data_IF_969271596324
#
_entry.id   IF_969271596324
#
_cell.length_a   1.000
_cell.length_b   1.000
_cell.length_c   1.000
_cell.angle_alpha   90.00
_cell.angle_beta   90.00
_cell.angle_gamma   90.00
#
_symmetry.space_group_name_H-M   'P 1'
#
loop_
_entity.id
_entity.type
_entity.pdbx_description
1 polymer ?
#
# COMPACT_ATOMS: atom_id res chain seq x y z
N UNK A 1 -39.59 54.15 29.10
CA UNK A 1 -40.45 53.51 30.01
C UNK A 1 -39.55 51.95 29.23
N UNK A 2 -38.31 51.45 29.62
CA UNK A 2 -38.31 50.10 29.34
C UNK A 2 -38.65 48.81 30.42
N UNK A 3 -39.23 48.16 29.40
CA UNK A 3 -40.18 46.99 30.65
C UNK A 3 -38.65 45.76 30.94
N UNK A 4 -38.45 45.84 31.91
CA UNK A 4 -37.41 44.86 32.10
C UNK A 4 -38.41 43.10 31.97
N UNK A 5 -38.23 42.46 31.20
CA UNK A 5 -38.59 41.07 30.54
C UNK A 5 -37.24 40.10 32.14
N UNK A 6 -38.44 39.37 32.90
CA UNK A 6 -37.21 38.55 34.01
C UNK A 6 -37.77 37.33 33.16
N UNK A 7 -36.34 36.45 33.05
CA UNK A 7 -35.94 35.09 32.65
C UNK A 7 -37.14 34.47 33.73
N UNK A 8 -37.79 33.49 33.14
CA UNK A 8 -38.47 32.64 33.80
C UNK A 8 -37.34 31.65 34.37
N UNK A 9 -37.44 31.08 35.46
CA UNK A 9 -36.71 29.76 35.65
C UNK A 9 -37.40 28.38 34.74
N UNK A 10 -38.11 28.22 34.00
CA UNK A 10 -38.58 27.08 33.19
C UNK A 10 -38.17 27.71 31.72
N UNK A 11 -37.63 28.66 30.82
CA UNK A 11 -37.05 29.02 30.44
C UNK A 11 -35.76 28.59 30.10
N UNK A 12 -34.88 28.77 31.66
CA UNK A 12 -33.78 28.29 31.43
C UNK A 12 -33.59 26.87 31.97
N UNK A 13 -34.42 25.95 31.89
CA UNK A 13 -34.58 24.67 31.96
C UNK A 13 -34.86 23.87 30.44
N UNK A 14 -35.56 24.49 29.92
CA UNK A 14 -36.39 24.19 28.51
C UNK A 14 -34.82 24.25 27.77
N UNK A 15 -34.34 25.49 28.04
CA UNK A 15 -32.84 26.06 27.15
C UNK A 15 -31.44 25.56 27.88
N UNK A 16 -31.56 24.65 29.35
CA UNK A 16 -30.16 23.72 28.87
C UNK A 16 -30.70 21.79 28.44
N UNK A 17 -32.15 21.75 28.56
CA UNK A 17 -32.44 20.58 28.15
C UNK A 17 -32.66 20.78 26.12
N UNK A 18 -33.04 21.69 25.89
CA UNK A 18 -32.15 21.74 24.17
C UNK A 18 -30.91 21.73 23.94
N UNK A 19 -29.72 22.71 24.59
CA UNK A 19 -28.68 22.52 24.35
C UNK A 19 -27.92 20.97 24.70
N UNK A 20 -28.43 20.44 25.95
CA UNK A 20 -27.76 19.05 26.19
C UNK A 20 -28.37 17.92 24.81
N UNK A 21 -29.43 18.14 24.08
CA UNK A 21 -29.85 17.54 22.81
C UNK A 21 -28.83 17.92 21.88
N UNK A 22 -28.58 19.30 21.62
CA UNK A 22 -27.88 19.50 20.51
C UNK A 22 -26.47 19.34 20.43
N UNK A 23 -25.87 19.51 22.19
CA UNK A 23 -24.68 18.73 22.10
C UNK A 23 -24.40 17.21 22.29
N UNK A 24 -25.05 16.57 22.32
CA UNK A 24 -25.39 14.79 22.25
C UNK A 24 -25.63 14.31 20.46
N UNK A 25 -26.11 15.48 19.73
CA UNK A 25 -26.79 14.92 18.89
C UNK A 25 -25.46 15.39 17.53
N UNK A 26 -23.98 16.76 17.98
CA UNK A 26 -23.14 17.05 17.00
C UNK A 26 -21.86 16.15 17.55
N UNK A 27 -21.85 15.63 18.71
CA UNK A 27 -20.17 15.07 19.36
C UNK A 27 -19.94 13.58 18.16
N UNK A 28 -21.20 13.08 18.15
CA UNK A 28 -21.37 11.48 17.57
C UNK A 28 -20.80 12.10 16.19
N UNK A 29 -21.47 12.29 15.27
CA UNK A 29 -20.49 12.84 13.78
C UNK A 29 -19.11 12.99 13.61
N UNK A 30 -19.08 14.13 14.83
CA UNK A 30 -17.58 14.75 14.82
C UNK A 30 -16.43 14.08 14.93
N UNK A 31 -17.00 12.55 15.86
CA UNK A 31 -16.42 11.85 16.73
C UNK A 31 -15.97 10.68 15.29
N UNK A 32 -16.82 10.04 14.50
CA UNK A 32 -17.32 9.54 13.70
C UNK A 32 -15.97 9.96 12.66
N UNK A 33 -16.32 10.90 11.87
CA UNK A 33 -15.61 11.86 11.05
C UNK A 33 -13.84 11.57 11.09
N UNK A 34 -13.28 12.01 11.91
CA UNK A 34 -12.00 11.73 12.38
C UNK A 34 -11.53 10.49 12.36
N UNK A 35 -12.06 9.18 12.57
CA UNK A 35 -12.06 8.11 12.41
C UNK A 35 -12.16 7.80 11.05
N UNK A 36 -12.90 8.11 10.06
CA UNK A 36 -12.71 7.98 8.65
C UNK A 36 -11.50 8.67 7.96
N UNK A 37 -11.36 10.42 8.71
CA UNK A 37 -10.87 10.67 7.83
C UNK A 37 -9.23 10.01 8.31
N UNK A 38 -8.49 9.67 9.60
CA UNK A 38 -7.33 8.78 9.42
C UNK A 38 -7.54 7.43 9.12
N UNK A 39 -8.78 6.97 8.98
CA UNK A 39 -8.48 5.47 7.92
C UNK A 39 -8.42 6.03 6.73
N UNK A 40 -9.29 7.07 5.96
CA UNK A 40 -8.72 7.49 4.64
C UNK A 40 -7.29 7.89 4.47
N UNK A 41 -6.57 8.78 5.15
CA UNK A 41 -5.26 9.05 5.25
C UNK A 41 -4.20 7.68 5.30
N UNK A 42 -4.51 6.93 6.26
CA UNK A 42 -3.52 5.43 6.40
C UNK A 42 -3.74 4.68 4.78
N UNK A 43 -4.69 4.85 4.24
CA UNK A 43 -5.05 3.87 2.69
C UNK A 43 -4.49 4.77 2.01
N UNK A 44 -4.37 6.06 1.52
CA UNK A 44 -3.63 6.76 0.58
C UNK A 44 -2.07 6.64 0.96
N UNK A 45 -1.69 6.50 2.73
CA UNK A 45 -0.04 6.37 2.57
C UNK A 45 0.01 4.74 2.21
N UNK A 46 -0.59 4.01 2.70
CA UNK A 46 -0.12 2.48 1.97
C UNK A 46 -0.21 2.63 0.70
N UNK A 47 -1.00 3.17 -0.30
CA UNK A 47 -0.83 3.15 -1.76
C UNK A 47 0.25 3.62 -2.38
N UNK A 48 0.33 4.91 -1.68
CA UNK A 48 1.64 5.58 -2.25
C UNK A 48 2.66 5.03 -1.67
N UNK A 49 2.91 4.06 -1.16
CA UNK A 49 4.04 3.39 -0.51
C UNK A 49 4.02 2.22 -1.47
N UNK A 50 2.78 1.51 -1.63
CA UNK A 50 3.40 0.59 -2.36
C UNK A 50 3.64 0.90 -4.56
N UNK A 51 2.70 2.24 -4.80
CA UNK A 51 3.19 2.75 -5.90
C UNK A 51 4.84 3.27 -6.03
N UNK A 52 5.48 3.86 -5.20
CA UNK A 52 6.56 4.01 -4.90
C UNK A 52 7.51 2.69 -4.81
N UNK A 53 6.93 2.19 -4.46
CA UNK A 53 8.08 0.08 -4.21
C UNK A 53 8.13 -0.28 -5.51
N UNK A 54 6.74 -0.14 -6.28
CA UNK A 54 6.58 -1.04 -7.38
C UNK A 54 7.10 -0.06 -8.85
N UNK A 55 7.08 1.37 -8.89
CA UNK A 55 8.71 2.11 -9.85
C UNK A 55 9.34 2.01 -9.54
N UNK A 56 10.24 1.98 -8.16
CA UNK A 56 11.40 1.44 -7.97
C UNK A 56 11.34 -0.28 -8.18
N UNK A 57 10.92 -1.14 -8.04
CA UNK A 57 11.18 -2.26 -8.27
C UNK A 57 11.22 -2.35 -10.42
N UNK A 58 10.33 -1.76 -10.36
CA UNK A 58 9.85 -1.71 -12.12
C UNK A 58 11.43 -0.73 -12.69
N UNK A 59 11.75 0.14 -12.25
CA UNK A 59 12.90 1.47 -12.46
C UNK A 59 14.64 0.29 -12.67
N UNK A 60 14.68 -0.51 -11.33
CA UNK A 60 15.69 -1.74 -11.67
C UNK A 60 15.59 -2.80 -12.78
N UNK A 61 14.49 -3.02 -12.71
CA UNK A 61 14.04 -4.13 -13.68
C UNK A 61 14.13 -3.69 -15.36
N UNK A 62 14.70 -2.54 -15.35
CA UNK A 62 15.26 -1.98 -17.03
C UNK A 62 16.53 -2.57 -16.95
N UNK A 63 17.34 -2.68 -16.33
CA UNK A 63 18.38 -3.54 -16.51
C UNK A 63 17.88 -5.28 -16.77
N UNK A 64 18.12 -5.20 -18.08
CA UNK A 64 18.43 -7.05 -17.92
C UNK A 64 18.66 -8.10 -17.19
N UNK A 65 19.77 -7.77 -16.78
CA UNK A 65 20.58 -8.49 -15.97
C UNK A 65 19.56 -8.89 -14.06
N UNK A 66 19.28 -7.98 -13.83
CA UNK A 66 18.38 -7.79 -12.65
C UNK A 66 17.16 -7.94 -12.99
N UNK A 67 16.44 -7.72 -13.97
CA UNK A 67 15.04 -8.59 -14.47
C UNK A 67 15.36 -10.09 -14.45
N UNK A 68 16.26 -10.67 -15.10
CA UNK A 68 16.65 -11.97 -15.53
C UNK A 68 16.96 -13.33 -14.04
N UNK A 69 17.89 -12.36 -13.73
CA UNK A 69 17.99 -12.60 -12.22
C UNK A 69 16.68 -12.72 -11.21
N UNK A 70 15.80 -11.93 -11.51
CA UNK A 70 14.55 -11.11 -11.04
C UNK A 70 14.89 -10.73 -9.42
N UNK A 71 15.96 -9.77 -9.45
CA UNK A 71 16.21 -8.80 -8.53
C UNK A 71 16.10 -7.75 -7.75
N UNK A 72 16.59 -7.31 -7.03
CA UNK A 72 16.36 -5.58 -7.12
C UNK A 72 17.63 -5.32 -5.75
N UNK A 73 18.21 -4.36 -5.95
CA UNK A 73 19.28 -4.07 -5.39
C UNK A 73 19.33 -3.07 -4.46
N UNK A 74 19.84 -2.48 -3.13
CA UNK A 74 19.85 -1.02 -2.32
C UNK A 74 19.37 -1.96 -0.74
N UNK A 75 19.15 -0.53 -0.37
CA UNK A 75 18.68 -0.89 1.41
C UNK A 75 17.42 -1.53 1.31
N UNK A 76 17.01 -2.70 2.29
CA UNK A 76 16.30 -2.95 2.54
C UNK A 76 14.50 -2.89 2.42
N UNK A 77 13.66 -3.61 1.98
CA UNK A 77 12.26 -2.56 1.66
C UNK A 77 11.78 -2.52 3.04
N UNK A 78 10.70 -1.50 3.58
CA UNK A 78 10.35 -1.13 4.29
C UNK A 78 9.50 -2.24 5.14
N UNK A 79 9.14 -2.64 6.51
CA UNK A 79 9.21 -3.67 6.95
C UNK A 79 7.42 -3.67 6.56
N UNK A 80 6.83 -2.65 6.42
CA UNK A 80 5.67 -2.37 5.91
C UNK A 80 4.74 -3.24 4.91
N UNK A 81 6.36 -3.46 4.06
CA UNK A 81 6.18 -3.99 2.70
C UNK A 81 6.40 -5.06 2.19
N UNK A 82 5.52 -5.64 1.67
CA UNK A 82 6.11 -7.59 1.35
C UNK A 82 6.04 -7.29 -0.15
N UNK A 83 7.05 -7.61 -1.03
CA UNK A 83 6.70 -7.84 -2.81
C UNK A 83 6.82 -9.05 -2.72
N UNK A 84 6.38 -9.65 -3.93
CA UNK A 84 6.48 -10.97 -4.23
C UNK A 84 6.42 -11.05 -6.06
N UNK A 85 6.49 -11.93 -6.32
CA UNK A 85 7.37 -11.80 -8.07
C UNK A 85 6.94 -13.19 -8.61
N UNK A 86 5.79 -13.57 -9.82
CA UNK A 86 5.51 -14.69 -10.05
C UNK A 86 5.70 -14.46 -11.92
N UNK A 87 6.24 -15.63 -12.58
CA UNK A 87 6.38 -15.35 -13.81
C UNK A 87 5.25 -15.80 -14.33
N UNK A 88 5.36 -15.36 -15.50
CA UNK A 88 3.99 -15.43 -16.75
C UNK A 88 4.08 -16.17 -17.64
N UNK A 89 3.61 -16.64 -18.16
CA UNK A 89 3.74 -17.03 -19.79
C UNK A 89 3.27 -15.74 -20.72
N UNK A 90 3.56 -16.43 -21.88
CA UNK A 90 3.37 -15.58 -22.74
C UNK A 90 1.34 -15.08 -23.37
N UNK A 91 0.53 -15.78 -22.66
CA UNK A 91 -0.91 -15.66 -22.46
C UNK A 91 -1.09 -14.80 -21.08
N UNK A 92 -0.41 -14.50 -20.42
CA UNK A 92 -0.19 -14.24 -18.59
C UNK A 92 -0.76 -15.34 -18.03
N UNK A 93 -0.95 -16.38 -18.14
CA UNK A 93 -0.89 -17.22 -17.46
C UNK A 93 -0.16 -17.26 -16.21
N UNK A 94 -0.04 -17.75 -14.55
CA UNK A 94 1.08 -17.82 -13.83
C UNK A 94 1.58 -19.38 -13.94
N UNK A 95 3.25 -19.30 -14.44
CA UNK A 95 3.73 -19.83 -14.25
C UNK A 95 4.81 -20.21 -12.93
N UNK A 96 4.65 -21.43 -12.11
CA UNK A 96 5.35 -21.65 -11.16
C UNK A 96 4.40 -20.95 -9.78
N UNK A 97 5.25 -20.58 -8.37
CA UNK A 97 4.92 -20.04 -7.78
C UNK A 97 5.64 -18.74 -7.23
N UNK A 98 4.56 -18.10 -6.63
CA UNK A 98 4.77 -16.69 -6.36
C UNK A 98 6.38 -16.81 -5.26
N UNK A 99 7.13 -16.17 -5.70
CA UNK A 99 8.52 -15.41 -4.76
C UNK A 99 8.59 -14.73 -4.16
N UNK A 100 8.96 -14.62 -2.76
CA UNK A 100 8.74 -12.90 -2.10
C UNK A 100 10.32 -12.67 -3.12
N UNK A 101 10.21 -11.23 -3.41
CA UNK A 101 11.38 -10.66 -3.22
C UNK A 101 12.24 -10.26 -2.64
N UNK A 102 13.24 -9.99 -2.18
CA UNK A 102 14.36 -9.00 -1.03
C UNK A 102 15.55 -8.71 -2.00
N UNK A 103 15.53 -7.31 -0.88
CA UNK A 103 16.90 -6.14 -1.75
C UNK A 103 18.03 -7.11 -1.48
N UNK A 104 19.12 -7.40 -2.39
CA UNK A 104 20.14 -7.95 -2.33
C UNK A 104 21.07 -7.01 -2.39
N UNK A 105 22.74 -7.44 -2.72
CA UNK A 105 23.83 -6.71 -2.81
C UNK A 105 23.91 -6.90 -4.56
N UNK A 106 24.59 -6.25 -5.05
CA UNK A 106 24.45 -6.23 -6.45
C UNK A 106 25.36 -7.56 -6.83
N UNK A 107 26.16 -7.93 -6.45
CA UNK A 107 27.09 -8.91 -6.39
C UNK A 107 26.30 -10.15 -5.99
N UNK A 108 25.24 -10.33 -5.32
CA UNK A 108 24.49 -11.58 -4.69
C UNK A 108 23.17 -11.42 -6.07
N UNK A 109 22.97 -10.33 -6.67
CA UNK A 109 21.64 -10.14 -7.73
C UNK A 109 22.82 -10.85 -9.32
N UNK A 110 23.73 -9.81 -9.57
CA UNK A 110 23.73 -10.28 -10.65
C UNK A 110 25.10 -11.49 -10.65
N UNK A 111 25.53 -12.01 -9.64
CA UNK A 111 26.82 -13.45 -9.39
C UNK A 111 26.17 -14.24 -9.29
N UNK A 112 25.03 -14.72 -9.51
CA UNK A 112 24.62 -16.32 -9.34
C UNK A 112 25.19 -17.01 -10.48
N UNK A 113 26.47 -17.51 -10.17
CA UNK A 113 27.18 -18.86 -10.94
C UNK A 113 27.00 -19.71 -10.11
N UNK A 114 26.37 -19.94 -9.28
CA UNK A 114 25.41 -21.16 -9.11
C UNK A 114 24.59 -21.33 -8.72
N UNK A 115 23.91 -23.01 -8.40
CA UNK A 115 22.85 -23.68 -9.42
C UNK A 115 21.68 -23.41 -9.11
N UNK A 116 21.08 -22.24 -9.89
CA UNK A 116 19.14 -22.05 -9.49
C UNK A 116 18.61 -22.73 -8.83
N UNK A 117 18.59 -23.67 -7.93
CA UNK A 117 17.50 -24.37 -7.27
C UNK A 117 16.16 -24.42 -7.49
N UNK A 118 15.63 -23.06 -8.24
CA UNK A 118 14.47 -23.28 -8.84
C UNK A 118 14.80 -23.65 -10.42
N UNK A 119 14.12 -24.46 -11.20
CA UNK A 119 14.32 -25.27 -12.69
C UNK A 119 14.22 -23.26 -13.66
N UNK A 120 15.35 -22.91 -13.70
CA UNK A 120 15.55 -21.57 -14.60
C UNK A 120 15.13 -22.08 -15.74
N UNK A 121 13.64 -21.08 -16.17
CA UNK A 121 12.81 -21.61 -17.22
C UNK A 121 14.18 -21.43 -18.63
N UNK A 122 14.50 -22.31 -19.05
CA UNK A 122 15.80 -21.95 -20.28
C UNK A 122 15.14 -21.46 -21.18
N UNK A 123 14.65 -20.18 -21.35
CA UNK A 123 13.97 -18.99 -21.60
C UNK A 123 14.23 -18.32 -20.62
N UNK A 124 14.33 -17.04 -20.16
CA UNK A 124 13.95 -15.75 -19.37
C UNK A 124 12.55 -15.52 -19.32
N UNK A 125 12.00 -15.28 -18.42
CA UNK A 125 10.23 -15.43 -18.68
C UNK A 125 10.31 -13.62 -19.34
N UNK A 126 9.38 -13.84 -20.29
CA UNK A 126 9.09 -12.19 -21.14
C UNK A 126 8.09 -11.46 -20.19
N UNK A 127 7.32 -12.15 -19.13
CA UNK A 127 6.74 -11.13 -18.40
C UNK A 127 6.79 -11.90 -16.77
N UNK A 128 6.85 -10.92 -16.04
CA UNK A 128 6.48 -11.18 -14.26
C UNK A 128 5.40 -10.42 -14.34
N UNK A 129 4.97 -10.60 -13.30
CA UNK A 129 4.02 -10.32 -12.37
C UNK A 129 4.20 -10.33 -10.69
N UNK A 130 3.96 -9.06 -10.78
CA UNK A 130 4.98 -7.73 -9.41
C UNK A 130 3.59 -8.05 -8.67
N UNK A 131 3.31 -8.25 -7.28
CA UNK A 131 2.37 -8.20 -6.04
C UNK A 131 3.32 -7.54 -5.08
N UNK A 132 2.82 -5.83 -4.91
CA UNK A 132 3.56 -5.21 -3.85
C UNK A 132 2.30 -5.22 -2.24
N UNK A 133 2.65 -5.36 -1.31
CA UNK A 133 1.15 -4.93 -0.07
C UNK A 133 2.22 -4.17 0.58
N UNK A 134 1.36 -3.01 0.76
CA UNK A 134 2.32 -2.00 1.78
C UNK A 134 1.16 -1.97 3.15
N UNK A 135 1.62 -2.17 4.36
CA UNK A 135 0.37 -1.64 5.01
C UNK A 135 1.14 -0.64 6.38
N UNK A 136 0.08 0.46 6.43
CA UNK A 136 -0.03 1.36 6.83
C UNK A 136 -1.14 1.60 8.05
N UNK A 137 -0.76 1.60 9.64
CA UNK A 137 -1.65 2.00 10.36
C UNK A 137 -2.55 0.45 10.38
N UNK A 138 -1.87 -0.83 10.34
CA UNK A 138 -3.04 -1.69 10.37
C UNK A 138 -3.74 -1.83 8.68
N UNK A 139 -3.81 -0.99 7.91
CA UNK A 139 -4.39 -0.81 6.71
C UNK A 139 -3.26 -1.73 5.35
N UNK A 140 -3.58 -2.99 5.08
CA UNK A 140 -3.18 -3.23 3.52
C UNK A 140 -3.97 -2.38 2.75
N UNK A 141 -2.38 -2.43 1.42
CA UNK A 141 -3.41 -2.01 -0.22
C UNK A 141 -2.07 -2.83 -1.22
N UNK A 142 -2.72 -3.28 -1.86
CA UNK A 142 -2.42 -4.03 -2.63
C UNK A 142 -2.00 -3.72 -3.84
N UNK A 143 -1.10 -3.62 -4.55
CA UNK A 143 -0.90 -3.57 -6.14
C UNK A 143 -0.12 -4.48 -6.96
N UNK A 144 -0.79 -5.12 -8.10
CA UNK A 144 -0.37 -6.07 -8.96
C UNK A 144 -0.09 -5.25 -10.44
N UNK A 145 1.32 -5.29 -10.85
CA UNK A 145 1.55 -5.23 -12.00
C UNK A 145 2.28 -6.00 -12.82
N UNK A 146 2.14 -6.00 -14.04
CA UNK A 146 2.86 -7.04 -15.05
C UNK A 146 4.55 -6.49 -15.63
N UNK A 147 5.20 -6.83 -15.55
CA UNK A 147 6.65 -6.07 -15.78
C UNK A 147 6.61 -7.13 -17.40
N UNK A 148 6.63 -6.78 -18.37
CA UNK A 148 7.84 -7.09 -19.79
C UNK A 148 9.05 -6.46 -20.01
N UNK A 149 9.91 -7.19 -20.23
CA UNK A 149 10.91 -6.87 -20.94
C UNK A 149 11.36 -7.17 -22.24
N UNK A 150 11.42 -6.02 -23.43
CA UNK A 150 11.84 -6.94 -24.74
C UNK A 150 13.63 -6.67 -24.79
N UNK A 151 14.11 -7.57 -25.68
CA UNK A 151 15.31 -8.16 -25.68
C UNK A 151 15.52 -7.81 -27.04
N UNK A 152 15.75 -6.18 -26.97
CA UNK A 152 15.93 -5.45 -28.56
C UNK A 152 17.38 -5.58 -28.80
#
# INVERSE_FOLDING_TARGET
MSRQAGFTLIEVMVATMILGVIITAVLGPLTGMFGLTRKSMAQTDATSVAQATLEDVRGQWLNWGKYDAGCVTGDAFPATVTVSVQNLDTQLGLVGSATPLTRSTLAACLGSTGPRTDPAPTTSPALRRLTVTATVGGRPSTLVTEVAQSND
#
